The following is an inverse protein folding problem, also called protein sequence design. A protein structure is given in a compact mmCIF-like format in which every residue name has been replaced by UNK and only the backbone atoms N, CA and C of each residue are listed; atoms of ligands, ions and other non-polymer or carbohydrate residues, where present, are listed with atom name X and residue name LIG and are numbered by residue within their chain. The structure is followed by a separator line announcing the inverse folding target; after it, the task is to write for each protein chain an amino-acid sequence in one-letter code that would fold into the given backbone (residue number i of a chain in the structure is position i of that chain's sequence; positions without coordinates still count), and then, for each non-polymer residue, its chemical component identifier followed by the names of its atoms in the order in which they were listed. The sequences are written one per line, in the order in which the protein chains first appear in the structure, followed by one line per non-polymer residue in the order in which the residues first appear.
data_IF_749986807072
#
_entry.id   IF_749986807072
#
_cell.length_a   1.000
_cell.length_b   1.000
_cell.length_c   1.000
_cell.angle_alpha   90.00
_cell.angle_beta   90.00
_cell.angle_gamma   90.00
#
_symmetry.space_group_name_H-M   'P 1'
#
loop_
_entity.id
_entity.type
_entity.pdbx_description
1 polymer ?
#
# COMPACT_ATOMS: atom_id res chain seq x y z
N UNK A 1 -10.09 8.65 5.38
CA UNK A 1 -9.61 6.87 4.80
C UNK A 1 -8.34 6.40 4.94
N UNK A 2 -8.35 5.20 4.98
CA UNK A 2 -6.66 4.80 4.89
C UNK A 2 -7.13 3.87 3.70
N UNK A 3 -6.09 3.67 2.46
CA UNK A 3 -6.18 2.55 1.53
C UNK A 3 -5.56 1.43 2.19
N UNK A 4 -5.97 -0.06 2.17
CA UNK A 4 -5.63 -1.11 2.33
C UNK A 4 -5.63 -2.13 1.22
N UNK A 5 -5.38 -3.25 1.19
CA UNK A 5 -5.37 -4.57 0.23
C UNK A 5 -5.42 -5.59 1.50
N UNK A 6 -6.16 -6.45 1.08
CA UNK A 6 -6.57 -8.00 1.55
C UNK A 6 -7.10 -9.21 1.01
N UNK A 7 -6.80 -9.71 1.67
CA UNK A 7 -7.24 -11.47 0.82
C UNK A 7 -6.04 -12.50 0.41
N UNK A 8 -6.45 -13.68 -0.38
CA UNK A 8 -5.66 -14.42 -0.61
C UNK A 8 -4.36 -14.32 -1.59
N UNK A 9 -2.95 -14.32 -1.71
CA UNK A 9 -2.24 -14.19 -2.72
C UNK A 9 -2.50 -14.72 -3.62
N UNK A 10 -2.45 -13.62 -4.34
CA UNK A 10 -2.99 -13.84 -5.96
C UNK A 10 -4.54 -13.23 -6.43
N UNK A 11 -4.91 -12.93 -5.53
CA UNK A 11 -6.85 -12.75 -5.47
C UNK A 11 -7.02 -11.72 -4.25
N UNK A 12 -6.07 -10.42 -4.27
CA UNK A 12 -6.03 -9.85 -3.11
C UNK A 12 -7.13 -8.41 -3.86
N UNK A 13 -7.95 -8.05 -3.24
CA UNK A 13 -8.85 -7.19 -3.14
C UNK A 13 -8.94 -5.66 -2.80
N UNK A 14 -8.98 -4.55 -3.06
CA UNK A 14 -9.18 -3.44 -2.78
C UNK A 14 -9.87 -2.82 -1.24
N UNK A 15 -9.13 -2.32 -0.38
CA UNK A 15 -10.24 -2.12 1.12
C UNK A 15 -9.84 -0.73 1.21
N UNK A 16 -10.33 -0.19 2.41
CA UNK A 16 -10.49 0.85 3.30
C UNK A 16 -9.71 0.37 4.94
N UNK A 17 -9.62 1.32 5.54
CA UNK A 17 -9.97 2.02 6.96
C UNK A 17 -10.92 2.92 6.93
N UNK A 18 -12.45 2.35 7.53
CA UNK A 18 -13.01 3.85 8.09
C UNK A 18 -12.63 4.69 8.89
N UNK A 19 -13.49 5.30 9.35
CA UNK A 19 -13.25 6.14 10.37
C UNK A 19 -13.07 5.61 11.95
N UNK A 20 -13.83 4.82 12.09
CA UNK A 20 -13.89 3.79 12.77
C UNK A 20 -12.67 2.85 13.33
N UNK A 21 -11.75 2.53 12.21
CA UNK A 21 -10.46 1.91 11.86
C UNK A 21 -11.23 0.28 11.52
N UNK A 22 -12.31 0.57 10.98
CA UNK A 22 -12.96 -1.30 10.76
C UNK A 22 -12.95 -1.27 9.01
N UNK A 23 -12.02 -2.39 8.87
CA UNK A 23 -12.02 -2.71 7.29
C UNK A 23 -13.06 -2.70 6.56
N UNK A 24 -13.25 -2.27 5.27
CA UNK A 24 -14.31 -2.12 4.57
C UNK A 24 -13.67 -2.96 3.16
N UNK A 25 -14.43 -3.88 2.30
CA UNK A 25 -14.41 -4.04 0.83
C UNK A 25 -14.77 -2.77 0.04
N UNK A 26 -13.97 -2.53 -0.38
CA UNK A 26 -14.38 -1.38 -1.78
C UNK A 26 -13.96 -1.97 -2.88
N UNK A 27 -14.05 -3.36 -3.44
CA UNK A 27 -13.75 -4.01 -4.71
C UNK A 27 -15.08 -3.87 -5.98
N UNK A 28 -16.07 -3.35 -5.12
CA UNK A 28 -17.41 -2.94 -5.97
C UNK A 28 -16.96 -1.60 -6.94
N UNK A 29 -16.02 -0.76 -6.48
CA UNK A 29 -15.74 0.40 -7.14
C UNK A 29 -15.05 0.30 -8.37
N UNK A 30 -14.70 -1.47 -8.47
CA UNK A 30 -14.02 -2.23 -9.98
C UNK A 30 -12.99 -1.37 -10.65
N UNK A 31 -11.94 -0.52 -9.72
CA UNK A 31 -10.75 -0.57 -10.23
C UNK A 31 -9.87 -0.95 -8.56
N UNK A 32 -8.67 -1.15 -8.93
CA UNK A 32 -7.51 -1.99 -8.06
C UNK A 32 -6.37 -0.73 -7.73
N UNK A 33 -5.85 -0.98 -6.43
CA UNK A 33 -4.80 0.11 -5.85
C UNK A 33 -3.34 0.04 -6.92
N UNK A 34 -3.39 0.22 -8.08
CA UNK A 34 -2.09 0.21 -8.60
C UNK A 34 -1.83 1.36 -9.84
N UNK A 35 -0.55 1.36 -10.20
CA UNK A 35 -0.11 2.49 -11.54
C UNK A 35 -1.32 3.58 -12.03
N UNK A 36 -2.55 3.10 -12.59
CA UNK A 36 -3.50 3.13 -13.01
C UNK A 36 -4.14 4.18 -12.14
N UNK A 37 -4.21 3.77 -11.22
CA UNK A 37 -5.46 4.42 -10.19
C UNK A 37 -5.09 5.58 -9.20
N UNK A 38 -3.48 5.42 -8.76
CA UNK A 38 -2.38 7.03 -8.36
C UNK A 38 -2.35 7.41 -9.20
N UNK A 39 -1.92 7.20 -10.86
CA UNK A 39 -2.07 8.46 -11.76
C UNK A 39 -3.00 9.09 -12.50
N UNK A 40 -4.30 8.63 -11.79
CA UNK A 40 -5.35 9.27 -12.14
C UNK A 40 -6.19 10.27 -12.02
N UNK A 41 -5.66 10.52 -10.77
CA UNK A 41 -6.83 11.07 -9.26
C UNK A 41 -7.58 9.97 -8.86
N UNK A 42 -7.27 8.33 -8.79
CA UNK A 42 -8.02 7.69 -7.89
C UNK A 42 -8.49 7.56 -6.68
N UNK A 43 -7.54 8.08 -5.90
CA UNK A 43 -7.93 8.51 -4.27
C UNK A 43 -9.26 9.43 -4.59
N UNK A 44 -9.31 10.65 -5.20
CA UNK A 44 -10.55 11.10 -5.42
C UNK A 44 -11.55 10.80 -5.51
N UNK A 45 -11.94 10.04 -6.76
CA UNK A 45 -12.70 9.18 -7.80
C UNK A 45 -13.01 7.62 -6.28
N UNK A 46 -12.06 7.61 -5.97
CA UNK A 46 -12.98 6.25 -4.44
C UNK A 46 -13.60 7.07 -3.38
N UNK A 47 -12.84 8.27 -3.27
CA UNK A 47 -13.79 9.29 -2.32
C UNK A 47 -15.14 9.81 -2.57
N UNK A 48 -15.48 9.82 -4.25
CA UNK A 48 -16.32 10.26 -4.44
C UNK A 48 -17.90 9.59 -4.59
N UNK A 49 -17.09 7.92 -5.11
CA UNK A 49 -18.23 6.69 -5.26
C UNK A 49 -18.65 6.55 -3.64
N UNK A 50 -17.14 6.27 -2.89
CA UNK A 50 -17.81 6.02 -1.22
C UNK A 50 -19.01 7.16 -1.09
N UNK A 51 -18.53 8.20 -1.22
CA UNK A 51 -19.77 9.29 -0.65
C UNK A 51 -21.34 8.86 -1.11
N UNK A 52 -21.56 8.25 -2.09
CA UNK A 52 -22.57 7.57 -2.76
C UNK A 52 -22.65 6.31 -2.51
N UNK A 53 -22.09 5.59 -2.18
CA UNK A 53 -22.11 3.90 -1.91
C UNK A 53 -21.86 3.53 -0.55
N UNK A 54 -21.24 4.48 0.31
CA UNK A 54 -20.35 3.62 1.81
C UNK A 54 -21.55 3.05 2.46
N UNK A 55 -22.87 2.99 2.60
CA UNK A 55 -23.89 1.55 3.50
C UNK A 55 -23.32 0.56 1.97
N UNK A 56 -22.81 0.25 0.99
CA UNK A 56 -22.51 -1.05 0.37
C UNK A 56 -21.09 -1.40 0.72
N UNK A 57 -20.61 -0.90 1.00
CA UNK A 57 -19.37 -1.75 1.28
C UNK A 57 -19.28 -2.83 2.51
N UNK A 58 -19.10 -4.12 1.68
CA UNK A 58 -18.79 -4.88 3.30
C UNK A 58 -18.21 -4.65 4.05
N UNK A 59 -17.96 -5.30 5.36
CA UNK A 59 -17.46 -5.39 6.41
C UNK A 59 -16.56 -6.67 6.31
N UNK A 60 -14.91 -6.36 6.19
CA UNK A 60 -14.05 -7.38 5.77
C UNK A 60 -13.68 -7.89 7.12
N UNK A 61 -13.89 -9.33 7.08
CA UNK A 61 -13.67 -10.21 8.49
C UNK A 61 -11.76 -9.99 8.90
N UNK A 62 -11.81 -9.85 10.64
CA UNK A 62 -10.02 -9.44 11.17
C UNK A 62 -9.26 -10.60 10.78
N UNK A 63 -9.32 -11.56 10.45
CA UNK A 63 -8.85 -13.39 10.62
C UNK A 63 -8.38 -13.49 8.52
N UNK A 64 -9.05 -12.14 7.94
CA UNK A 64 -8.52 -12.24 6.75
C UNK A 64 -7.16 -11.74 6.83
N UNK A 65 -6.24 -12.23 5.96
CA UNK A 65 -4.79 -12.01 5.37
C UNK A 65 -4.93 -10.10 4.97
N UNK A 66 -3.60 -9.60 5.70
CA UNK A 66 -3.04 -8.22 5.13
C UNK A 66 -2.79 -8.59 3.96
N UNK A 67 -3.14 -7.77 2.41
CA UNK A 67 -1.96 -7.90 1.56
C UNK A 67 -1.11 -6.73 1.62
N UNK A 68 0.26 -6.51 0.49
CA UNK A 68 0.95 -5.26 0.47
C UNK A 68 -0.26 -4.54 -0.42
N UNK A 69 0.02 -2.88 0.45
CA UNK A 69 -1.29 -2.25 -0.20
C UNK A 69 -0.95 -1.50 -1.18
N UNK A 70 -0.65 -1.96 -2.01
CA UNK A 70 -0.49 -1.64 -3.61
C UNK A 70 -0.08 -3.06 -5.25
N UNK A 71 -0.88 -2.29 -5.53
CA UNK A 71 -0.80 -3.81 -6.59
C UNK A 71 0.55 -3.80 -7.69
N UNK A 72 1.43 -4.41 -7.72
CA UNK A 72 2.13 -4.91 -8.86
C UNK A 72 2.61 -3.59 -9.44
N UNK A 73 3.50 -3.33 -8.46
CA UNK A 73 4.43 -1.51 -8.92
C UNK A 73 5.38 -2.19 -10.11
N UNK A 74 5.68 -0.78 -10.87
CA UNK A 74 6.63 -1.57 -11.97
C UNK A 74 7.93 -0.98 -11.36
N UNK A 75 8.53 -0.55 -10.09
CA UNK A 75 9.63 -0.15 -9.53
C UNK A 75 9.30 -0.03 -8.17
N UNK A 76 10.37 -0.79 -7.72
CA UNK A 76 10.60 -0.04 -5.59
C UNK A 76 12.17 0.74 -6.20
N UNK A 77 11.76 1.80 -5.62
CA UNK A 77 13.04 2.83 -5.52
C UNK A 77 13.19 3.37 -4.37
N UNK A 78 14.64 2.91 -3.98
CA UNK A 78 14.76 3.01 -2.21
C UNK A 78 15.63 4.12 -1.73
N UNK A 79 15.68 4.51 -1.14
CA UNK A 79 16.84 5.60 -0.87
C UNK A 79 17.51 4.99 0.36
N UNK A 80 18.69 4.76 0.10
CA UNK A 80 19.69 4.70 1.36
C UNK A 80 20.35 5.79 1.92
N UNK A 81 20.56 5.74 3.61
CA UNK A 81 21.19 6.87 4.42
C UNK A 81 20.31 8.13 4.38
N UNK A 82 19.60 8.20 4.53
CA UNK A 82 18.20 8.99 4.84
C UNK A 82 18.15 9.75 6.09
N UNK A 83 18.52 9.22 6.97
CA UNK A 83 19.08 9.45 8.53
C UNK A 83 20.68 9.79 8.69
N UNK A 84 20.37 10.94 9.82
CA UNK A 84 21.70 11.38 10.51
C UNK A 84 22.41 10.26 10.52
N UNK A 85 21.75 9.56 12.18
CA UNK A 85 21.99 9.13 12.95
C UNK A 85 22.05 7.59 12.45
N UNK A 86 21.65 7.12 11.54
CA UNK A 86 21.99 5.68 10.36
C UNK A 86 23.61 5.93 10.04
N UNK A 87 23.67 7.27 9.14
CA UNK A 87 24.94 7.57 8.55
C UNK A 87 25.92 7.48 9.91
N UNK A 88 25.92 8.18 11.09
CA UNK A 88 27.01 7.95 12.14
C UNK A 88 27.42 6.53 12.34
N UNK A 89 26.08 5.63 12.51
CA UNK A 89 26.23 4.23 13.26
C UNK A 89 26.96 3.73 12.52
N UNK A 90 26.84 4.14 10.75
CA UNK A 90 27.65 3.20 10.06
C UNK A 90 28.53 3.63 9.69
N UNK A 91 29.34 4.76 10.43
CA UNK A 91 30.74 5.26 9.72
C UNK A 91 30.66 6.04 8.61
N UNK A 92 29.74 6.34 7.96
CA UNK A 92 29.44 6.80 6.86
C UNK A 92 29.59 8.35 6.98
N UNK A 93 30.03 8.95 6.00
CA UNK A 93 29.67 10.40 5.61
C UNK A 93 28.30 10.78 5.45
N UNK A 94 27.69 11.68 5.73
CA UNK A 94 26.30 11.96 5.20
C UNK A 94 26.12 12.29 3.89
N UNK A 95 25.46 11.51 2.90
CA UNK A 95 26.04 11.69 1.03
C UNK A 95 24.99 12.94 1.29
N UNK A 96 25.69 14.28 0.27
CA UNK A 96 25.32 15.20 -0.08
C UNK A 96 24.38 15.12 -1.50
N UNK A 97 24.21 13.89 -1.84
CA UNK A 97 23.11 13.34 -2.54
C UNK A 97 22.28 12.24 -2.12
N UNK A 98 20.90 12.27 -2.91
CA UNK A 98 20.31 10.77 -2.31
C UNK A 98 20.76 9.70 -2.74
N UNK A 99 21.71 8.59 -2.14
CA UNK A 99 22.06 7.01 -2.56
C UNK A 99 20.35 6.65 -3.01
N UNK A 100 20.39 6.18 -4.26
CA UNK A 100 19.06 5.22 -5.16
C UNK A 100 19.68 4.24 -5.35
N UNK A 101 18.50 3.41 -4.95
CA UNK A 101 18.76 1.88 -5.59
C UNK A 101 17.98 0.92 -5.61
N UNK A 102 17.96 -0.39 -6.18
CA UNK A 102 16.28 -1.05 -7.01
C UNK A 102 16.40 -1.95 -5.51
N UNK A 103 15.07 -2.63 -5.14
CA UNK A 103 14.57 -3.91 -4.79
C UNK A 103 13.85 -4.56 -6.33
N UNK A 104 13.97 -5.75 -6.12
CA UNK A 104 12.93 -6.45 -7.22
C UNK A 104 11.40 -6.66 -6.67
N UNK A 105 10.42 -6.27 -7.58
CA UNK A 105 9.10 -5.93 -7.36
C UNK A 105 8.64 -7.52 -6.32
N UNK A 106 9.58 -8.74 -6.81
CA UNK A 106 9.10 -9.28 -6.63
C UNK A 106 9.66 -10.14 -4.98
N UNK A 107 10.10 -8.82 -3.81
CA UNK A 107 10.51 -8.54 -2.74
C UNK A 107 9.46 -7.91 -2.00
N UNK A 108 8.01 -7.78 -2.35
CA UNK A 108 7.16 -7.49 -2.03
C UNK A 108 5.62 -8.36 -1.26
N UNK A 109 5.57 -8.40 -0.31
CA UNK A 109 5.11 -8.88 0.80
C UNK A 109 3.82 -8.37 1.14
N UNK A 110 2.76 -8.75 2.20
CA UNK A 110 1.73 -8.21 2.95
C UNK A 110 2.79 -8.21 4.70
N UNK A 111 1.81 -6.95 5.31
CA UNK A 111 2.83 -6.73 6.05
C UNK A 111 2.66 -7.70 7.51
N UNK A 112 2.24 -8.99 7.72
CA UNK A 112 1.88 -10.11 8.41
C UNK A 112 2.73 -11.06 7.80
N UNK A 113 2.73 -10.81 6.75
CA UNK A 113 3.31 -12.42 5.59
C UNK A 113 4.57 -12.55 6.64
N UNK A 114 4.83 -14.42 6.53
CA UNK A 114 6.57 -14.54 6.93
C UNK A 114 7.60 -14.35 5.44
N UNK A 115 8.17 -13.73 6.18
CA UNK A 115 9.66 -13.64 5.23
C UNK A 115 10.61 -14.73 5.28
N UNK A 116 10.86 -15.07 4.39
CA UNK A 116 11.67 -16.30 4.17
C UNK A 116 13.62 -15.71 3.46
#
# INVERSE_FOLDING_TARGET
MKLIRFGEAGREKPGILDAQGKRRDVSAFGEDFNEQFFGQNGIQRLADWLATHEPETPEVDEQVRWAAPLARPSKIVCIGLNYADHAQESNMVVPEEPVVFFKATSAIVGPYDDTI
#
